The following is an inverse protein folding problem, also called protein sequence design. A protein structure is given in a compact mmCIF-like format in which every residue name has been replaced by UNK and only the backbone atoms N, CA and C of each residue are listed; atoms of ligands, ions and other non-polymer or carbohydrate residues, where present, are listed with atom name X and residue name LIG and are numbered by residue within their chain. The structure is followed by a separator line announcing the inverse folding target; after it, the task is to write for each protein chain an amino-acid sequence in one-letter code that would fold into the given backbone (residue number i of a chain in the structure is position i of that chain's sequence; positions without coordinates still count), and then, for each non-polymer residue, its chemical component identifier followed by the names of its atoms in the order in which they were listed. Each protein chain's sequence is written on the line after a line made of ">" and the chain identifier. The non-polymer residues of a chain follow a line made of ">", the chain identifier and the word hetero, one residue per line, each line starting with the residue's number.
data_IF_399935654820
#
_entry.id   IF_399935654820
#
_cell.length_a   1.000
_cell.length_b   1.000
_cell.length_c   1.000
_cell.angle_alpha   90.00
_cell.angle_beta   90.00
_cell.angle_gamma   90.00
#
_symmetry.space_group_name_H-M   'P 1'
#
loop_
_entity.id
_entity.type
_entity.pdbx_description
1 polymer ?
#
# COMPACT_ATOMS: atom_id res chain seq x y z
N UNK A 1 -56.75 105.06 -20.02
CA UNK A 1 -57.69 105.51 -19.42
C UNK A 1 -58.74 103.91 -19.45
N UNK A 2 -59.97 104.33 -18.57
CA UNK A 2 -59.67 103.65 -17.51
C UNK A 2 -60.63 102.46 -16.88
N UNK A 3 -60.29 101.89 -15.73
CA UNK A 3 -61.26 101.80 -14.67
C UNK A 3 -62.23 100.82 -14.56
N UNK A 4 -62.04 99.55 -13.71
CA UNK A 4 -62.42 98.96 -12.37
C UNK A 4 -63.99 98.65 -12.63
N UNK A 5 -64.02 97.08 -11.36
CA UNK A 5 -64.06 97.04 -10.32
C UNK A 5 -64.28 95.76 -9.60
N UNK A 6 -63.80 94.95 -8.95
CA UNK A 6 -63.99 94.43 -7.41
C UNK A 6 -65.73 93.46 -7.35
N UNK A 7 -64.98 92.29 -6.65
CA UNK A 7 -65.70 91.57 -5.55
C UNK A 7 -64.73 91.19 -4.94
N UNK A 8 -63.61 91.55 -3.63
CA UNK A 8 -64.15 91.34 -2.36
C UNK A 8 -63.46 90.32 -1.67
N UNK A 9 -62.16 89.66 -1.11
CA UNK A 9 -62.23 89.35 0.69
C UNK A 9 -62.35 87.85 0.40
N UNK A 10 -61.63 87.00 1.04
CA UNK A 10 -61.01 87.00 1.74
C UNK A 10 -61.16 85.78 3.26
N UNK A 11 -60.81 84.58 3.18
CA UNK A 11 -60.09 83.84 4.69
C UNK A 11 -59.88 82.43 4.66
N UNK A 12 -58.72 81.97 4.03
CA UNK A 12 -57.78 81.65 5.39
C UNK A 12 -58.47 80.52 5.85
N UNK A 13 -57.68 79.05 5.75
CA UNK A 13 -56.85 78.70 6.34
C UNK A 13 -56.46 77.16 5.77
N UNK A 14 -54.98 77.07 5.85
CA UNK A 14 -54.67 75.97 5.07
C UNK A 14 -54.32 74.77 5.59
N UNK A 15 -54.13 72.98 5.54
CA UNK A 15 -53.77 71.99 5.95
C UNK A 15 -52.67 72.12 5.48
N UNK A 16 -51.57 71.82 5.73
CA UNK A 16 -50.19 70.90 5.47
C UNK A 16 -50.36 69.67 4.62
N UNK A 17 -49.17 69.34 4.07
CA UNK A 17 -48.84 67.89 3.12
C UNK A 17 -47.49 67.75 4.45
N UNK A 18 -48.22 66.48 4.81
CA UNK A 18 -46.86 66.06 6.18
C UNK A 18 -45.96 65.08 5.08
N UNK A 19 -44.68 65.36 4.92
CA UNK A 19 -43.61 64.40 4.62
C UNK A 19 -42.87 63.94 5.82
N UNK A 20 -42.76 62.83 6.41
CA UNK A 20 -41.39 62.08 7.38
C UNK A 20 -41.40 60.75 6.97
N UNK A 21 -40.37 60.31 6.18
CA UNK A 21 -38.80 60.12 6.40
C UNK A 21 -38.75 59.60 7.52
N UNK A 22 -38.22 58.42 7.40
CA UNK A 22 -37.32 57.57 8.40
C UNK A 22 -37.39 56.66 9.81
N UNK A 23 -37.59 55.19 9.49
CA UNK A 23 -37.87 54.71 10.39
C UNK A 23 -38.26 53.38 10.40
N UNK A 24 -36.78 52.35 9.95
CA UNK A 24 -36.50 51.40 10.09
C UNK A 24 -37.05 50.38 11.89
N UNK A 25 -38.20 49.95 11.94
CA UNK A 25 -38.44 49.43 13.29
C UNK A 25 -38.84 47.79 13.06
N UNK A 26 -37.46 47.21 13.62
CA UNK A 26 -37.56 45.76 13.26
C UNK A 26 -38.62 45.54 14.70
N UNK A 27 -39.94 44.61 14.66
CA UNK A 27 -40.38 44.06 15.43
C UNK A 27 -40.25 42.61 15.53
N UNK A 28 -39.99 41.72 16.73
CA UNK A 28 -38.99 40.56 16.91
C UNK A 28 -40.16 39.45 16.94
N UNK A 29 -40.19 38.55 16.19
CA UNK A 29 -41.02 37.58 15.97
C UNK A 29 -41.80 36.73 17.04
N UNK A 30 -43.24 37.05 16.95
CA UNK A 30 -43.52 35.75 18.08
C UNK A 30 -44.53 35.13 16.91
N UNK A 31 -43.86 33.34 17.57
CA UNK A 31 -45.02 32.39 17.18
C UNK A 31 -46.44 32.33 17.69
N UNK A 32 -47.24 32.55 16.73
CA UNK A 32 -48.95 32.21 16.90
C UNK A 32 -49.50 30.89 17.29
N UNK A 33 -50.26 30.46 18.17
CA UNK A 33 -50.55 29.37 18.52
C UNK A 33 -51.43 28.38 17.82
N UNK A 34 -51.46 27.17 17.90
CA UNK A 34 -51.61 26.69 16.80
C UNK A 34 -53.74 26.38 17.18
N UNK A 35 -54.43 26.54 16.28
CA UNK A 35 -55.92 26.38 15.98
C UNK A 35 -56.48 25.44 16.09
N UNK A 36 -58.01 26.00 16.75
CA UNK A 36 -59.08 24.70 17.51
C UNK A 36 -59.61 24.17 16.42
N UNK A 37 -59.52 23.47 15.49
CA UNK A 37 -59.84 22.62 14.32
C UNK A 37 -59.91 21.13 14.68
N UNK A 38 -59.31 20.40 15.93
CA UNK A 38 -59.24 19.00 15.78
C UNK A 38 -60.34 18.69 16.83
N UNK A 39 -61.33 18.71 16.81
CA UNK A 39 -62.64 18.51 17.76
C UNK A 39 -63.86 18.41 17.04
N UNK A 40 -63.88 17.96 15.74
CA UNK A 40 -65.50 17.33 15.33
C UNK A 40 -64.93 16.50 13.93
N UNK A 41 -63.86 15.90 13.38
CA UNK A 41 -63.63 14.79 12.16
C UNK A 41 -64.24 13.54 12.37
N UNK A 42 -63.98 12.94 13.75
CA UNK A 42 -64.20 11.75 14.40
C UNK A 42 -65.93 11.66 14.33
N UNK A 43 -66.85 12.31 14.50
CA UNK A 43 -68.56 12.37 14.02
C UNK A 43 -69.04 12.61 12.53
N UNK A 44 -68.16 13.43 12.05
CA UNK A 44 -68.44 13.18 10.31
C UNK A 44 -67.70 12.07 9.64
N UNK A 45 -66.79 11.41 9.71
CA UNK A 45 -66.33 9.70 9.62
C UNK A 45 -67.31 9.21 9.19
N UNK A 46 -67.86 8.72 10.87
CA UNK A 46 -68.69 8.05 11.36
C UNK A 46 -69.97 7.69 10.19
N UNK A 47 -70.49 8.76 10.16
CA UNK A 47 -72.11 8.40 9.35
C UNK A 47 -71.57 8.50 7.68
N UNK A 48 -70.46 8.97 7.26
CA UNK A 48 -69.73 8.76 5.71
C UNK A 48 -69.64 7.33 5.35
N UNK A 49 -69.19 6.78 6.29
CA UNK A 49 -68.83 5.41 6.38
C UNK A 49 -70.19 4.75 6.34
N UNK A 50 -71.05 4.74 7.21
CA UNK A 50 -72.09 4.02 7.02
C UNK A 50 -73.04 4.31 6.09
N UNK A 51 -72.84 5.27 5.25
CA UNK A 51 -74.16 5.61 4.22
C UNK A 51 -73.45 5.18 2.51
N UNK A 52 -71.87 4.34 2.89
CA UNK A 52 -71.08 4.60 1.66
C UNK A 52 -70.96 2.70 1.97
N UNK A 53 -71.34 2.05 3.00
CA UNK A 53 -71.03 0.72 2.97
C UNK A 53 -69.87 0.16 2.84
N UNK A 54 -68.97 -0.98 3.87
CA UNK A 54 -67.96 -1.04 3.91
C UNK A 54 -67.59 -2.08 3.15
N UNK A 55 -68.30 -3.07 2.56
CA UNK A 55 -68.24 -3.97 1.33
C UNK A 55 -67.69 -3.37 0.10
N UNK A 56 -67.65 -1.66 -0.16
CA UNK A 56 -67.60 -1.55 -1.53
C UNK A 56 -66.26 -0.62 -1.05
N UNK A 57 -65.45 -0.33 -0.08
CA UNK A 57 -64.25 0.34 0.09
C UNK A 57 -63.28 -0.84 0.29
N UNK A 58 -63.08 -2.26 0.49
CA UNK A 58 -62.57 -3.27 0.66
C UNK A 58 -62.17 -3.40 -0.67
N UNK A 59 -63.21 -3.57 -1.47
CA UNK A 59 -63.09 -4.06 -3.10
C UNK A 59 -62.40 -3.61 -4.08
N UNK A 60 -62.33 -1.94 -3.29
CA UNK A 60 -61.90 -0.96 -4.35
C UNK A 60 -60.34 -1.42 -4.18
N UNK A 61 -60.26 -1.68 -3.23
CA UNK A 61 -58.43 -1.72 -2.23
C UNK A 61 -58.14 -3.11 -2.71
N UNK A 62 -58.33 -4.40 -2.53
CA UNK A 62 -58.14 -5.06 -3.71
C UNK A 62 -57.65 -5.44 -5.03
N UNK A 63 -58.35 -4.67 -5.79
CA UNK A 63 -58.51 -4.11 -7.34
C UNK A 63 -57.39 -3.40 -7.58
N UNK A 64 -56.71 -2.38 -6.99
CA UNK A 64 -55.92 -1.62 -7.29
C UNK A 64 -54.77 -2.12 -7.23
N UNK A 65 -54.10 -3.04 -6.10
CA UNK A 65 -53.67 -4.33 -5.85
C UNK A 65 -53.08 -5.40 -7.14
N UNK A 66 -53.82 -5.54 -7.53
CA UNK A 66 -54.17 -6.76 -8.50
C UNK A 66 -53.11 -5.94 -9.78
N UNK A 67 -53.87 -4.80 -10.14
CA UNK A 67 -53.72 -3.96 -11.24
C UNK A 67 -52.02 -3.83 -11.61
N UNK A 68 -51.72 -3.25 -10.07
CA UNK A 68 -50.24 -3.17 -9.72
C UNK A 68 -49.18 -3.96 -10.03
N UNK A 69 -49.72 -5.20 -9.78
CA UNK A 69 -48.77 -6.40 -9.28
C UNK A 69 -49.12 -7.43 -10.87
N UNK A 70 -49.74 -6.89 -11.98
CA UNK A 70 -49.63 -7.39 -13.17
C UNK A 70 -48.69 -6.49 -14.00
N UNK A 71 -48.80 -5.05 -13.68
CA UNK A 71 -47.97 -4.39 -14.48
C UNK A 71 -46.18 -4.30 -13.64
N UNK A 72 -45.97 -5.00 -12.85
CA UNK A 72 -44.49 -5.49 -12.80
C UNK A 72 -44.25 -6.24 -13.07
N UNK A 73 -45.38 -7.17 -13.42
CA UNK A 73 -45.11 -8.73 -14.01
C UNK A 73 -44.68 -8.94 -15.16
N UNK A 74 -45.52 -7.22 -16.43
CA UNK A 74 -45.06 -7.24 -17.56
C UNK A 74 -44.37 -6.84 -17.89
N UNK A 75 -43.50 -5.75 -16.91
CA UNK A 75 -41.76 -5.44 -17.35
C UNK A 75 -41.21 -6.19 -16.80
N UNK A 76 -41.13 -7.51 -16.30
CA UNK A 76 -40.03 -8.23 -16.05
C UNK A 76 -39.96 -8.54 -17.41
N UNK A 77 -38.57 -8.66 -17.91
CA UNK A 77 -37.85 -8.87 -19.67
C UNK A 77 -37.74 -10.44 -19.48
N UNK A 78 -38.11 -11.42 -20.03
CA UNK A 78 -37.33 -13.02 -19.68
C UNK A 78 -36.56 -12.82 -20.14
N UNK A 79 -35.64 -13.63 -19.52
CA UNK A 79 -33.75 -14.06 -19.82
C UNK A 79 -34.08 -14.85 -21.28
N UNK A 80 -33.23 -14.50 -21.81
CA UNK A 80 -32.78 -14.72 -23.29
C UNK A 80 -32.54 -15.67 -23.15
N UNK A 81 -33.30 -16.95 -24.38
CA UNK A 81 -33.03 -18.04 -25.17
C UNK A 81 -31.62 -17.61 -25.24
N UNK A 82 -30.50 -19.13 -24.32
CA UNK A 82 -29.18 -19.77 -24.50
C UNK A 82 -29.35 -20.54 -25.64
N UNK A 83 -29.15 -20.09 -26.74
CA UNK A 83 -29.09 -20.90 -28.40
C UNK A 83 -27.74 -21.12 -28.38
N UNK A 84 -27.27 -22.51 -28.18
CA UNK A 84 -26.30 -23.14 -28.48
C UNK A 84 -24.96 -22.40 -29.64
N UNK A 85 -23.95 -22.59 -29.36
CA UNK A 85 -22.91 -22.47 -30.03
C UNK A 85 -22.58 -21.41 -31.04
N UNK A 86 -21.84 -20.58 -30.85
CA UNK A 86 -20.43 -20.68 -31.68
C UNK A 86 -19.28 -19.44 -30.86
N UNK A 87 -18.31 -20.21 -30.73
CA UNK A 87 -17.04 -19.62 -30.27
C UNK A 87 -16.98 -18.15 -30.52
N UNK A 88 -17.09 -17.55 -30.31
CA UNK A 88 -16.77 -15.64 -30.42
C UNK A 88 -15.65 -16.10 -29.37
N UNK A 89 -14.16 -15.66 -30.04
CA UNK A 89 -13.21 -14.95 -29.02
C UNK A 89 -13.26 -13.71 -28.12
N UNK A 90 -14.62 -13.68 -27.34
CA UNK A 90 -14.41 -12.10 -26.49
C UNK A 90 -13.17 -11.97 -25.92
N UNK A 91 -11.99 -11.35 -26.99
CA UNK A 91 -10.99 -10.54 -26.75
C UNK A 91 -11.30 -9.77 -25.55
N UNK A 92 -11.01 -10.40 -24.04
CA UNK A 92 -11.37 -9.62 -22.93
C UNK A 92 -10.35 -8.40 -22.77
N UNK A 93 -10.17 -7.34 -23.11
CA UNK A 93 -9.37 -6.22 -23.00
C UNK A 93 -9.60 -6.41 -21.48
N UNK A 94 -7.77 -6.69 -21.20
CA UNK A 94 -7.79 -6.57 -19.66
C UNK A 94 -8.42 -5.53 -18.60
N UNK A 95 -9.36 -5.37 -17.92
CA UNK A 95 -9.26 -3.98 -16.68
C UNK A 95 -7.79 -3.99 -16.09
N UNK A 96 -7.19 -2.88 -16.58
CA UNK A 96 -5.49 -2.82 -15.57
C UNK A 96 -6.17 -2.54 -14.41
N UNK A 97 -5.94 -4.07 -13.65
CA UNK A 97 -5.98 -3.93 -12.30
C UNK A 97 -4.73 -3.06 -11.69
N UNK A 98 -5.28 -1.72 -11.04
CA UNK A 98 -4.37 -1.44 -10.01
C UNK A 98 -3.14 -2.36 -9.45
N UNK A 99 -2.18 -3.12 -10.15
CA UNK A 99 -1.25 -3.74 -9.28
C UNK A 99 -0.61 -2.72 -8.39
N UNK A 100 -0.48 -3.11 -7.16
CA UNK A 100 -0.09 -2.35 -6.17
C UNK A 100 1.47 -2.69 -6.14
N UNK A 101 2.16 -1.86 -6.94
CA UNK A 101 3.69 -1.91 -6.97
C UNK A 101 4.03 -1.86 -5.42
N UNK A 102 4.77 -3.23 -4.79
CA UNK A 102 5.45 -3.15 -4.18
C UNK A 102 7.15 -2.48 -4.03
N UNK A 103 7.16 -1.56 -3.08
CA UNK A 103 8.52 -0.81 -3.72
C UNK A 103 9.50 -1.49 -2.39
N UNK A 104 10.74 -1.07 -2.75
CA UNK A 104 11.84 -1.94 -1.93
C UNK A 104 12.77 -0.95 -1.79
N UNK A 105 13.30 -0.68 -0.90
CA UNK A 105 14.37 0.92 -0.57
C UNK A 105 15.54 0.23 -0.16
N UNK A 106 16.45 0.56 -0.95
CA UNK A 106 18.16 -0.09 -0.73
C UNK A 106 18.77 1.22 -0.65
N UNK A 107 20.34 0.84 -0.16
CA UNK A 107 20.92 1.95 -0.06
C UNK A 107 22.16 1.54 -1.41
N UNK A 108 22.44 2.49 -2.54
CA UNK A 108 23.83 2.56 -3.39
C UNK A 108 24.76 3.43 -2.68
N UNK A 109 25.82 2.72 -2.99
CA UNK A 109 27.24 3.38 -2.49
C UNK A 109 28.39 3.16 -2.96
N UNK A 110 29.30 3.77 -3.04
CA UNK A 110 30.73 3.60 -4.24
C UNK A 110 31.04 4.51 -5.16
N UNK A 111 31.55 3.75 -5.90
CA UNK A 111 31.94 4.75 -7.63
C UNK A 111 30.42 4.80 -8.42
N UNK A 112 29.28 5.54 -8.18
CA UNK A 112 28.35 5.83 -8.94
C UNK A 112 27.89 7.61 -8.55
N UNK A 113 27.12 7.94 -9.32
CA UNK A 113 27.07 9.29 -10.01
C UNK A 113 26.37 10.39 -8.48
N UNK A 114 25.58 9.58 -8.14
CA UNK A 114 24.76 10.09 -6.36
C UNK A 114 24.55 8.93 -5.61
N UNK A 115 25.48 8.91 -4.98
CA UNK A 115 25.41 7.42 -3.79
C UNK A 115 24.04 7.83 -3.29
N UNK A 116 23.68 7.38 -2.62
CA UNK A 116 22.32 7.67 -1.80
C UNK A 116 20.96 6.41 -1.59
N UNK A 117 20.16 6.00 -0.64
CA UNK A 117 18.92 5.43 -0.57
C UNK A 117 18.17 5.91 -1.63
N UNK A 118 17.62 4.76 -2.38
CA UNK A 118 16.50 4.70 -3.47
C UNK A 118 15.48 3.98 -3.24
N UNK A 119 14.33 3.57 -3.42
CA UNK A 119 12.98 3.48 -3.48
C UNK A 119 12.48 2.68 -5.15
N UNK A 120 12.82 1.41 -5.93
CA UNK A 120 12.63 0.51 -6.48
C UNK A 120 11.67 -0.10 -6.60
N UNK A 121 11.01 -0.84 -7.29
CA UNK A 121 9.94 -1.64 -7.58
C UNK A 121 10.30 -3.11 -6.77
N UNK A 122 9.65 -3.76 -6.14
CA UNK A 122 9.81 -5.01 -6.28
C UNK A 122 10.53 -6.26 -7.44
N UNK A 123 11.50 -6.97 -7.30
CA UNK A 123 12.05 -7.88 -8.12
C UNK A 123 13.25 -7.03 -9.14
N UNK A 124 13.19 -5.69 -8.68
CA UNK A 124 14.30 -5.20 -9.72
C UNK A 124 15.77 -5.46 -9.64
N UNK A 125 17.01 -5.29 -10.05
CA UNK A 125 17.98 -5.85 -10.69
C UNK A 125 19.36 -4.75 -9.71
N UNK A 126 20.46 -5.08 -9.53
CA UNK A 126 21.45 -4.61 -9.22
C UNK A 126 21.74 -3.23 -10.20
N UNK A 127 21.61 -3.48 -11.44
CA UNK A 127 22.02 -2.49 -12.83
C UNK A 127 20.51 -1.42 -12.54
N UNK A 128 19.54 -1.89 -12.11
CA UNK A 128 18.39 -0.80 -12.08
C UNK A 128 18.77 0.27 -10.77
N UNK A 129 19.31 -0.81 -9.86
CA UNK A 129 19.57 0.24 -8.42
C UNK A 129 20.60 1.41 -8.97
N UNK A 130 22.04 1.14 -10.14
CA UNK A 130 22.92 1.77 -10.24
C UNK A 130 22.31 2.95 -11.22
N UNK A 131 21.79 2.85 -12.00
CA UNK A 131 20.74 3.59 -13.13
C UNK A 131 20.22 4.66 -12.92
N UNK A 132 19.48 4.36 -11.41
CA UNK A 132 18.69 4.92 -10.65
C UNK A 132 19.59 5.70 -9.83
N UNK A 133 20.70 5.82 -9.39
CA UNK A 133 21.71 6.61 -8.77
C UNK A 133 22.66 7.25 -9.77
N UNK A 134 21.98 7.43 -11.02
CA UNK A 134 22.80 8.09 -12.33
C UNK A 134 23.61 7.36 -13.04
N UNK A 135 23.88 6.05 -12.91
CA UNK A 135 25.24 5.24 -13.30
C UNK A 135 26.67 5.39 -12.79
N UNK A 136 27.26 4.25 -13.27
CA UNK A 136 29.02 3.92 -12.89
C UNK A 136 29.36 5.69 -13.15
N UNK A 137 30.57 6.01 -12.65
CA UNK A 137 31.35 7.45 -12.73
C UNK A 137 32.50 6.16 -13.07
N UNK A 138 33.58 7.35 -13.75
CA UNK A 138 34.58 6.85 -14.51
C UNK A 138 35.51 6.18 -13.48
N UNK A 139 35.89 5.14 -13.74
CA UNK A 139 37.15 4.41 -12.64
C UNK A 139 35.77 3.49 -12.04
N UNK A 140 34.50 3.46 -11.89
CA UNK A 140 33.86 2.44 -11.36
C UNK A 140 34.15 1.12 -12.19
N UNK A 141 34.60 -0.25 -10.96
CA UNK A 141 34.08 -1.61 -11.98
C UNK A 141 32.93 -2.16 -11.29
N UNK A 142 32.07 -2.19 -12.51
CA UNK A 142 31.02 -2.63 -12.69
C UNK A 142 30.80 -4.43 -12.84
N UNK A 143 31.68 -4.59 -13.46
CA UNK A 143 32.18 -6.25 -13.84
C UNK A 143 32.36 -6.79 -12.49
N UNK A 144 33.03 -6.23 -11.16
CA UNK A 144 33.32 -7.17 -10.37
C UNK A 144 31.75 -7.42 -9.20
N UNK A 145 30.70 -6.71 -9.96
CA UNK A 145 29.70 -6.97 -9.04
C UNK A 145 28.69 -7.71 -10.65
N UNK A 146 27.58 -8.51 -9.70
CA UNK A 146 26.54 -9.45 -10.30
C UNK A 146 25.32 -8.05 -10.28
N UNK A 147 25.65 -7.72 -11.45
CA UNK A 147 24.71 -7.12 -11.84
C UNK A 147 23.44 -7.35 -11.97
N UNK A 148 23.03 -8.59 -12.17
CA UNK A 148 21.81 -8.85 -12.75
C UNK A 148 21.04 -9.65 -11.08
N UNK A 149 21.78 -9.82 -10.30
CA UNK A 149 21.20 -10.06 -8.92
C UNK A 149 19.85 -9.00 -8.72
N UNK A 150 19.02 -10.00 -7.97
CA UNK A 150 17.34 -9.34 -7.43
C UNK A 150 18.10 -8.52 -6.13
N UNK A 151 17.59 -7.17 -5.78
CA UNK A 151 17.78 -6.50 -4.80
C UNK A 151 16.42 -7.09 -4.02
N UNK A 152 17.08 -6.81 -2.80
CA UNK A 152 15.87 -7.01 -1.18
C UNK A 152 15.67 -5.73 -0.79
N UNK A 153 15.04 -5.67 0.23
CA UNK A 153 14.54 -4.30 1.27
C UNK A 153 15.72 -4.39 2.09
N UNK A 154 15.94 -3.23 2.35
CA UNK A 154 17.19 -2.51 3.18
C UNK A 154 18.79 -3.15 3.06
N UNK A 155 18.57 -3.62 1.82
CA UNK A 155 20.46 -4.22 0.69
C UNK A 155 20.89 -3.47 0.69
N UNK A 156 22.39 -3.39 0.62
CA UNK A 156 23.39 -1.98 0.38
C UNK A 156 24.42 -2.77 -1.06
N UNK A 157 23.84 -1.96 -1.67
CA UNK A 157 24.59 -2.30 -3.07
C UNK A 157 26.03 -1.61 -3.36
N UNK A 158 27.16 -2.12 -3.44
CA UNK A 158 28.28 -1.12 -3.33
C UNK A 158 28.73 -1.43 -4.62
N UNK A 159 29.68 0.02 -5.18
CA UNK A 159 30.33 -0.35 -6.70
C UNK A 159 31.88 0.09 -6.50
N UNK A 160 32.32 -1.10 -6.67
CA UNK A 160 33.66 -0.55 -5.88
C UNK A 160 34.57 0.30 -7.36
N UNK A 161 35.69 0.50 -6.88
CA UNK A 161 36.57 1.50 -7.71
C UNK A 161 37.66 0.47 -8.54
N UNK A 162 38.16 0.66 -9.73
CA UNK A 162 38.82 -0.17 -10.89
C UNK A 162 40.41 -0.93 -9.95
N UNK A 163 40.65 -1.84 -9.63
CA UNK A 163 41.44 -2.61 -8.29
C UNK A 163 40.92 -2.37 -6.97
N UNK A 164 40.06 -1.66 -6.55
CA UNK A 164 39.84 -1.99 -5.36
C UNK A 164 39.15 -3.14 -5.07
N UNK A 165 39.96 -3.82 -4.27
CA UNK A 165 39.55 -5.22 -3.70
C UNK A 165 38.51 -5.25 -2.39
N UNK A 166 37.17 -5.21 -2.94
CA UNK A 166 36.19 -5.21 -2.09
C UNK A 166 36.00 -6.76 -1.81
N UNK A 167 35.93 -7.18 -0.03
CA UNK A 167 36.11 -8.31 0.40
C UNK A 167 34.75 -8.09 0.86
N UNK A 168 33.96 -8.74 -0.19
CA UNK A 168 32.03 -8.27 0.39
C UNK A 168 31.47 -9.53 1.85
N UNK A 169 31.18 -8.44 2.80
CA UNK A 169 31.06 -9.05 4.25
C UNK A 169 29.82 -9.69 3.91
N UNK A 170 28.83 -9.89 2.69
CA UNK A 170 27.57 -10.48 2.39
C UNK A 170 27.82 -11.41 1.84
N UNK A 171 29.21 -12.13 0.91
CA UNK A 171 29.10 -13.46 1.24
C UNK A 171 29.12 -14.32 2.47
N UNK A 172 27.80 -15.03 2.26
CA UNK A 172 27.11 -15.82 3.67
C UNK A 172 28.47 -16.92 3.83
N UNK A 173 29.01 -17.13 5.35
CA UNK A 173 30.46 -17.67 5.20
C UNK A 173 29.15 -19.29 5.54
N UNK A 174 28.30 -19.25 5.16
CA UNK A 174 27.47 -20.74 4.68
C UNK A 174 27.82 -21.72 3.76
N UNK A 175 27.91 -20.08 2.82
CA UNK A 175 27.61 -20.72 1.11
C UNK A 175 28.83 -20.94 0.32
N UNK A 176 30.13 -20.02 1.16
CA UNK A 176 31.56 -20.34 0.52
C UNK A 176 31.83 -21.55 0.67
N UNK A 177 32.07 -22.69 -0.22
CA UNK A 177 32.85 -24.01 0.21
C UNK A 177 33.65 -23.79 0.44
N UNK A 178 34.50 -24.66 1.44
CA UNK A 178 36.33 -24.44 2.53
C UNK A 178 36.92 -23.89 0.84
N UNK A 179 37.80 -23.03 1.20
CA UNK A 179 38.88 -22.79 0.33
C UNK A 179 40.03 -23.67 0.86
N UNK A 180 40.25 -24.71 -0.08
CA UNK A 180 41.46 -25.31 0.41
C UNK A 180 43.08 -24.76 -0.46
N UNK A 181 44.44 -24.80 0.23
CA UNK A 181 44.53 -25.41 1.88
C UNK A 181 43.53 -24.29 2.75
N UNK A 182 43.07 -25.26 3.67
CA UNK A 182 42.41 -24.56 4.78
C UNK A 182 43.79 -24.52 5.85
N UNK A 183 43.28 -23.28 6.41
CA UNK A 183 44.50 -22.77 7.90
C UNK A 183 44.09 -23.36 8.85
N UNK A 184 44.83 -24.33 9.80
CA UNK A 184 44.38 -24.37 10.83
C UNK A 184 44.54 -23.41 12.24
N UNK A 185 45.21 -22.52 11.88
CA UNK A 185 45.28 -21.30 13.07
C UNK A 185 44.39 -20.53 13.00
N UNK A 186 43.59 -20.12 11.55
CA UNK A 186 42.18 -19.18 10.86
C UNK A 186 41.12 -19.71 10.92
N UNK A 187 40.97 -21.20 10.31
CA UNK A 187 39.88 -21.87 10.08
C UNK A 187 38.37 -22.13 11.21
N UNK A 188 37.09 -21.88 10.45
CA UNK A 188 36.05 -21.85 11.41
C UNK A 188 35.80 -24.01 11.44
N UNK A 189 35.06 -24.12 12.23
CA UNK A 189 34.24 -25.42 12.97
C UNK A 189 33.90 -26.02 11.58
N UNK A 190 32.90 -25.45 10.45
CA UNK A 190 32.75 -25.90 9.25
C UNK A 190 33.70 -26.02 8.27
N UNK A 191 35.16 -25.32 8.58
CA UNK A 191 35.61 -25.34 7.35
C UNK A 191 36.63 -27.14 7.51
N UNK A 192 36.59 -27.31 9.08
CA UNK A 192 37.66 -28.08 9.42
C UNK A 192 36.48 -29.62 9.48
N UNK A 193 35.11 -29.16 9.28
CA UNK A 193 34.22 -30.31 9.33
C UNK A 193 33.99 -31.17 8.14
N UNK A 194 34.54 -30.13 7.09
CA UNK A 194 34.92 -30.33 5.38
C UNK A 194 35.95 -30.98 4.67
N UNK A 195 36.60 -31.87 5.98
CA UNK A 195 37.97 -31.97 5.54
C UNK A 195 37.56 -33.99 6.08
N UNK A 196 38.00 -34.75 4.75
CA UNK A 196 37.96 -36.15 4.92
C UNK A 196 38.63 -36.77 6.21
N UNK A 197 37.22 -37.70 7.23
CA UNK A 197 37.39 -38.03 7.81
C UNK A 197 37.43 -37.48 9.36
N UNK A 198 37.53 -35.85 9.18
CA UNK A 198 37.10 -35.26 10.75
C UNK A 198 35.80 -34.69 10.71
N UNK A 199 35.12 -34.50 11.57
CA UNK A 199 33.25 -34.02 11.49
C UNK A 199 33.51 -33.49 13.16
N UNK A 200 32.61 -32.83 13.61
CA UNK A 200 32.37 -31.78 14.33
C UNK A 200 32.77 -32.13 15.98
N UNK A 201 32.85 -33.21 16.04
CA UNK A 201 33.75 -33.68 17.37
C UNK A 201 34.98 -33.08 17.67
N UNK A 202 35.76 -33.62 16.33
CA UNK A 202 37.18 -33.43 15.95
C UNK A 202 37.69 -31.78 15.44
N UNK A 203 36.75 -31.31 14.82
CA UNK A 203 37.10 -30.24 14.49
C UNK A 203 36.58 -29.42 15.92
N UNK A 204 36.04 -29.47 16.84
CA UNK A 204 36.20 -28.62 17.97
C UNK A 204 37.45 -29.49 18.43
N UNK A 205 37.67 -30.64 18.69
CA UNK A 205 38.89 -30.66 19.06
C UNK A 205 40.40 -29.88 18.57
N UNK A 206 40.17 -29.85 17.92
CA UNK A 206 41.19 -28.78 17.42
C UNK A 206 41.16 -27.40 17.39
N UNK A 207 40.15 -26.75 16.98
CA UNK A 207 40.04 -25.38 18.13
C UNK A 207 40.51 -25.37 19.14
N UNK A 208 39.70 -26.00 20.19
CA UNK A 208 40.09 -26.29 21.53
C UNK A 208 41.52 -26.19 21.45
N UNK A 209 42.00 -27.00 20.95
CA UNK A 209 43.43 -27.33 21.05
C UNK A 209 44.19 -25.80 21.02
N UNK A 210 44.28 -25.37 19.72
CA UNK A 210 44.33 -23.72 19.14
C UNK A 210 44.01 -22.69 20.48
N UNK A 211 43.19 -22.85 21.44
CA UNK A 211 41.98 -21.73 22.19
C UNK A 211 43.07 -22.55 23.52
N UNK A 212 43.62 -23.37 24.06
CA UNK A 212 44.23 -23.95 24.84
C UNK A 212 45.55 -24.19 24.98
N UNK A 213 46.21 -24.49 23.61
CA UNK A 213 47.71 -24.56 23.44
C UNK A 213 47.92 -23.55 22.76
N UNK A 214 49.17 -23.11 22.48
CA UNK A 214 49.87 -22.16 21.53
C UNK A 214 49.18 -22.46 19.89
N UNK A 215 49.23 -21.63 18.76
CA UNK A 215 49.05 -21.92 17.47
C UNK A 215 49.85 -23.30 16.72
N UNK A 216 48.95 -23.78 15.76
CA UNK A 216 49.77 -24.78 15.24
C UNK A 216 50.73 -24.33 14.56
N UNK A 217 52.29 -24.75 15.13
CA UNK A 217 53.27 -24.50 14.11
C UNK A 217 54.01 -25.12 12.83
N UNK A 218 53.45 -26.61 12.94
CA UNK A 218 53.32 -27.39 11.72
C UNK A 218 51.80 -28.40 11.45
N UNK A 219 51.59 -28.80 10.57
CA UNK A 219 50.87 -29.91 10.02
C UNK A 219 50.85 -30.73 11.19
N UNK A 220 51.98 -31.38 11.33
CA UNK A 220 51.80 -32.60 12.49
C UNK A 220 52.06 -32.31 13.34
N UNK A 221 51.51 -30.93 14.39
CA UNK A 221 50.90 -30.45 15.22
C UNK A 221 49.48 -31.04 15.29
N UNK A 222 49.05 -31.84 14.46
CA UNK A 222 47.58 -32.39 14.39
C UNK A 222 47.48 -33.56 15.43
N UNK A 223 48.40 -34.57 15.53
CA UNK A 223 48.72 -35.37 16.05
C UNK A 223 48.54 -35.72 17.73
N UNK A 224 48.83 -33.94 18.36
CA UNK A 224 48.46 -34.33 19.57
C UNK A 224 46.72 -33.69 19.82
N UNK A 225 46.41 -34.07 18.75
CA UNK A 225 44.40 -33.24 18.86
C UNK A 225 43.93 -34.80 19.53
N UNK A 226 42.84 -35.03 20.08
CA UNK A 226 42.16 -36.47 20.09
C UNK A 226 41.35 -36.52 19.02
N UNK A 227 41.73 -37.99 18.72
CA UNK A 227 41.10 -38.21 17.49
C UNK A 227 41.39 -38.35 15.69
N UNK A 228 42.62 -37.44 15.65
CA UNK A 228 43.42 -37.58 14.64
C UNK A 228 44.59 -38.23 14.57
N UNK A 229 44.60 -39.51 14.06
CA UNK A 229 45.67 -40.51 14.18
C UNK A 229 46.84 -40.38 12.87
N UNK A 230 47.71 -41.10 12.54
CA UNK A 230 48.97 -41.15 11.53
C UNK A 230 48.21 -40.76 10.01
N UNK A 231 46.84 -42.24 9.88
CA UNK A 231 46.45 -42.25 8.64
C UNK A 231 44.71 -40.79 8.36
N UNK A 232 44.75 -40.53 9.33
CA UNK A 232 43.68 -38.83 9.24
C UNK A 232 44.68 -38.09 8.77
N UNK A 233 45.46 -37.92 9.48
CA UNK A 233 46.92 -36.56 9.35
C UNK A 233 47.05 -36.66 7.69
N UNK A 234 47.54 -37.80 7.49
CA UNK A 234 48.15 -38.60 5.97
C UNK A 234 46.96 -37.99 4.72
N UNK A 235 45.81 -37.98 5.09
CA UNK A 235 44.26 -37.62 4.02
C UNK A 235 44.54 -36.55 3.98
N UNK A 236 44.45 -35.70 5.02
CA UNK A 236 44.31 -34.06 5.30
C UNK A 236 45.94 -33.36 4.77
N UNK A 237 46.91 -33.76 5.10
CA UNK A 237 47.87 -33.43 4.96
C UNK A 237 48.35 -32.04 3.52
N UNK A 238 47.57 -32.62 2.56
CA UNK A 238 47.59 -32.43 1.13
C UNK A 238 46.23 -30.85 1.74
N UNK A 239 45.65 -31.21 1.93
CA UNK A 239 44.30 -30.20 2.01
C UNK A 239 44.55 -28.87 3.25
N UNK A 240 45.44 -28.96 4.19
CA UNK A 240 45.49 -28.32 5.21
C UNK A 240 47.33 -27.36 5.28
N UNK A 241 47.18 -25.73 5.58
CA UNK A 241 48.03 -25.10 5.79
C UNK A 241 48.72 -25.23 7.61
N UNK A 242 49.15 -24.11 7.75
CA UNK A 242 49.41 -23.04 9.27
C UNK A 242 50.17 -21.94 8.90
#
# INVERSE_FOLDING_TARGET
>A
MPVTRRIERSSIEPSEPSRSRIGVDMEPWRPSAPNETMRSVRGWLREWIAWVGWRRIVAGVASAGVIGGIGVLLLRTPSAPVEDELTYATTSVPSAGSSTVNTVTIHVAGSVARPGVYSLPDGARVVDAIDSAGGPIFGADVDAINLAATISDGQRVYVPAVGEVVISANSDPANVGPVFPIDLNTATASDLDALPGIGPSTAAAIIRQRESTCPFASVDSLLDVPGIGRSKLEAIRGLVRV
#
